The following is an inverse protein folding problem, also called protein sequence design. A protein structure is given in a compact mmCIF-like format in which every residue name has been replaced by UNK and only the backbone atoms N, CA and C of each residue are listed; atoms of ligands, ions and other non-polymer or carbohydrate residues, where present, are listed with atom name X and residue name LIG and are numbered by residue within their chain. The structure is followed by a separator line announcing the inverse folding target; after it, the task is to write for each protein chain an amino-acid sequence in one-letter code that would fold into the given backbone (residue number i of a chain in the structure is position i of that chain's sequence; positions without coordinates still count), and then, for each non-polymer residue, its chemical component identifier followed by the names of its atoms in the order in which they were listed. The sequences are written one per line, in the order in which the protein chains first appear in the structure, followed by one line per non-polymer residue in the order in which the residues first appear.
data_IF_897866793031
#
_entry.id   IF_897866793031
#
_cell.length_a   1.000
_cell.length_b   1.000
_cell.length_c   1.000
_cell.angle_alpha   90.00
_cell.angle_beta   90.00
_cell.angle_gamma   90.00
#
_symmetry.space_group_name_H-M   'P 1'
#
loop_
_entity.id
_entity.type
_entity.pdbx_description
1 polymer ?
2 polymer ?
3 non-polymer ?
4 non-polymer ?
5 water ?
#
# COMPACT_ATOMS: atom_id res chain seq x y z
CA UNK A 12 -14.95 -17.12 19.71
C UNK A 12 -14.66 -16.23 18.51
N UNK A 13 -15.51 -15.22 18.30
CA UNK A 13 -15.26 -14.14 17.31
C UNK A 13 -15.66 -12.81 17.95
N UNK A 14 -15.50 -11.70 17.21
CA UNK A 14 -15.91 -10.35 17.68
C UNK A 14 -17.39 -10.30 18.04
N UNK A 15 -18.22 -10.92 17.18
CA UNK A 15 -19.68 -10.83 17.29
C UNK A 15 -20.18 -11.57 18.53
N UNK A 16 -19.57 -12.74 18.84
CA UNK A 16 -19.98 -13.56 19.98
C UNK A 16 -19.60 -12.90 21.31
N UNK A 17 -18.45 -12.23 21.32
CA UNK A 17 -17.97 -11.54 22.52
C UNK A 17 -18.89 -10.34 22.83
N UNK A 18 -19.19 -9.56 21.80
CA UNK A 18 -20.13 -8.45 21.92
C UNK A 18 -21.55 -8.91 22.31
N UNK A 19 -22.05 -10.04 21.80
CA UNK A 19 -23.34 -10.55 22.33
C UNK A 19 -23.23 -10.94 23.81
N UNK A 20 -22.13 -11.57 24.21
CA UNK A 20 -21.99 -12.00 25.60
C UNK A 20 -21.94 -10.79 26.55
N UNK A 21 -21.18 -9.76 26.16
CA UNK A 21 -21.08 -8.49 26.91
C UNK A 21 -22.38 -7.74 27.00
N UNK A 22 -23.11 -7.69 25.89
CA UNK A 22 -24.49 -7.17 25.92
C UNK A 22 -25.34 -7.97 26.93
N UNK A 23 -25.32 -9.30 26.85
CA UNK A 23 -26.04 -10.17 27.80
C UNK A 23 -25.66 -9.88 29.28
N UNK A 24 -24.36 -9.69 29.56
CA UNK A 24 -23.87 -9.32 30.90
C UNK A 24 -24.44 -7.98 31.36
N UNK A 25 -24.24 -6.95 30.52
CA UNK A 25 -24.61 -5.60 30.85
C UNK A 25 -26.08 -5.46 31.14
N UNK A 26 -26.87 -6.08 30.28
CA UNK A 26 -28.33 -6.08 30.36
C UNK A 26 -28.80 -6.72 31.69
N UNK A 27 -28.19 -7.83 32.07
CA UNK A 27 -28.50 -8.48 33.37
C UNK A 27 -28.14 -7.56 34.53
N UNK A 28 -26.92 -7.03 34.49
CA UNK A 28 -26.44 -6.14 35.57
C UNK A 28 -27.39 -4.94 35.78
N UNK A 29 -27.75 -4.28 34.69
CA UNK A 29 -28.64 -3.13 34.77
C UNK A 29 -30.05 -3.50 35.29
N UNK A 30 -30.55 -4.69 34.94
CA UNK A 30 -31.83 -5.19 35.46
C UNK A 30 -31.78 -5.39 37.02
N UNK A 31 -30.72 -6.04 37.52
CA UNK A 31 -30.43 -6.12 38.95
C UNK A 31 -30.32 -4.74 39.62
N UNK A 32 -29.80 -3.76 38.89
CA UNK A 32 -29.68 -2.37 39.36
C UNK A 32 -30.98 -1.55 39.43
N UNK A 33 -32.06 -2.04 38.83
CA UNK A 33 -33.35 -1.33 38.80
C UNK A 33 -33.46 -0.27 37.71
N UNK A 34 -32.57 -0.32 36.73
CA UNK A 34 -32.50 0.67 35.66
C UNK A 34 -33.88 0.92 35.02
N UNK A 35 -34.27 2.21 34.83
CA UNK A 35 -35.57 2.49 34.21
C UNK A 35 -35.72 1.86 32.84
N UNK A 36 -36.91 1.36 32.53
CA UNK A 36 -37.10 0.53 31.33
C UNK A 36 -36.97 1.29 30.00
N UNK A 37 -37.20 2.60 30.02
CA UNK A 37 -37.01 3.41 28.84
C UNK A 37 -35.52 3.46 28.44
N UNK A 38 -34.62 3.56 29.43
CA UNK A 38 -33.18 3.51 29.20
C UNK A 38 -32.79 2.10 28.66
N UNK A 39 -33.27 1.05 29.32
CA UNK A 39 -33.04 -0.33 28.87
C UNK A 39 -33.60 -0.60 27.46
N UNK A 40 -34.78 -0.06 27.14
CA UNK A 40 -35.37 -0.21 25.80
C UNK A 40 -34.51 0.49 24.74
N UNK A 41 -34.01 1.66 25.10
CA UNK A 41 -33.06 2.37 24.25
C UNK A 41 -31.76 1.59 24.03
N UNK A 42 -31.22 1.00 25.10
CA UNK A 42 -29.99 0.20 24.97
C UNK A 42 -30.24 -1.00 24.07
N UNK A 43 -31.41 -1.63 24.23
CA UNK A 43 -31.77 -2.75 23.38
C UNK A 43 -31.83 -2.31 21.90
N UNK A 44 -32.38 -1.11 21.63
CA UNK A 44 -32.47 -0.59 20.26
C UNK A 44 -31.07 -0.33 19.68
N UNK A 45 -30.20 0.25 20.49
CA UNK A 45 -28.83 0.48 20.12
C UNK A 45 -28.03 -0.82 19.81
N UNK A 46 -28.20 -1.84 20.66
CA UNK A 46 -27.61 -3.15 20.44
C UNK A 46 -28.02 -3.68 19.08
N UNK A 47 -29.30 -3.62 18.74
CA UNK A 47 -29.79 -4.11 17.43
C UNK A 47 -29.12 -3.32 16.27
N UNK A 48 -29.10 -2.01 16.40
CA UNK A 48 -28.43 -1.15 15.45
C UNK A 48 -26.97 -1.51 15.25
N UNK A 49 -26.25 -1.81 16.33
CA UNK A 49 -24.84 -2.15 16.27
C UNK A 49 -24.64 -3.54 15.59
N UNK A 50 -25.51 -4.50 15.87
CA UNK A 50 -25.42 -5.81 15.22
C UNK A 50 -25.69 -5.68 13.71
N UNK A 51 -26.72 -4.91 13.38
CA UNK A 51 -27.06 -4.62 12.00
C UNK A 51 -25.89 -3.94 11.32
N UNK A 52 -25.32 -2.94 12.00
CA UNK A 52 -24.16 -2.23 11.48
C UNK A 52 -23.00 -3.18 11.16
N UNK A 53 -22.71 -4.11 12.05
CA UNK A 53 -21.62 -5.02 11.76
C UNK A 53 -21.80 -5.80 10.47
N UNK A 54 -23.01 -6.29 10.21
CA UNK A 54 -23.26 -7.02 8.99
C UNK A 54 -23.03 -6.06 7.76
N UNK A 55 -23.49 -4.83 7.86
CA UNK A 55 -23.38 -3.90 6.76
C UNK A 55 -21.91 -3.50 6.57
N UNK A 56 -21.18 -3.34 7.66
CA UNK A 56 -19.74 -2.95 7.61
C UNK A 56 -18.92 -4.04 6.94
N UNK A 57 -19.23 -5.28 7.25
CA UNK A 57 -18.53 -6.39 6.61
C UNK A 57 -18.83 -6.47 5.10
N UNK A 58 -20.09 -6.24 4.67
CA UNK A 58 -20.42 -6.20 3.23
C UNK A 58 -19.56 -5.15 2.55
N UNK A 59 -19.56 -3.97 3.14
CA UNK A 59 -18.84 -2.84 2.61
C UNK A 59 -17.34 -3.09 2.55
N UNK A 60 -16.77 -3.65 3.61
CA UNK A 60 -15.37 -3.99 3.66
C UNK A 60 -14.96 -4.97 2.50
N UNK A 61 -15.75 -6.02 2.30
CA UNK A 61 -15.46 -7.01 1.29
C UNK A 61 -15.57 -6.43 -0.15
N UNK A 62 -16.60 -5.63 -0.39
CA UNK A 62 -16.83 -5.00 -1.69
C UNK A 62 -15.75 -3.97 -1.95
N UNK A 63 -15.43 -3.18 -0.95
CA UNK A 63 -14.35 -2.19 -1.05
C UNK A 63 -13.04 -2.82 -1.43
N UNK A 64 -12.67 -3.90 -0.74
CA UNK A 64 -11.44 -4.61 -1.02
C UNK A 64 -11.42 -5.17 -2.45
N UNK A 65 -12.54 -5.69 -2.95
CA UNK A 65 -12.57 -6.23 -4.29
C UNK A 65 -12.47 -5.11 -5.34
N UNK A 66 -13.20 -4.03 -5.13
CA UNK A 66 -13.14 -2.83 -5.96
C UNK A 66 -11.70 -2.34 -6.11
N UNK A 67 -10.96 -2.22 -5.00
CA UNK A 67 -9.58 -1.74 -5.06
C UNK A 67 -8.67 -2.72 -5.82
N UNK A 68 -8.89 -4.04 -5.64
CA UNK A 68 -8.11 -5.04 -6.39
C UNK A 68 -8.41 -4.95 -7.89
N UNK A 69 -9.68 -4.77 -8.26
CA UNK A 69 -10.03 -4.61 -9.64
C UNK A 69 -9.48 -3.34 -10.27
N UNK A 70 -9.46 -2.24 -9.52
CA UNK A 70 -8.87 -0.99 -10.04
C UNK A 70 -7.41 -1.19 -10.32
N UNK A 71 -6.71 -1.88 -9.40
CA UNK A 71 -5.30 -2.21 -9.60
C UNK A 71 -5.06 -3.09 -10.81
N UNK A 72 -5.86 -4.16 -10.91
CA UNK A 72 -5.74 -5.04 -12.01
C UNK A 72 -5.92 -4.25 -13.34
N UNK A 73 -6.94 -3.39 -13.43
CA UNK A 73 -7.29 -2.72 -14.68
C UNK A 73 -6.21 -1.68 -15.06
N UNK A 74 -5.61 -1.06 -14.06
CA UNK A 74 -4.43 -0.19 -14.26
C UNK A 74 -3.25 -1.00 -14.82
N UNK A 75 -3.05 -2.22 -14.37
CA UNK A 75 -1.99 -3.08 -14.95
C UNK A 75 -2.29 -3.54 -16.34
N UNK A 76 -3.56 -3.84 -16.64
CA UNK A 76 -3.89 -4.33 -17.95
C UNK A 76 -3.98 -3.20 -19.00
N UNK A 77 -4.13 -1.96 -18.59
CA UNK A 77 -4.27 -0.82 -19.54
C UNK A 77 -2.92 -0.10 -19.71
CA UNK B 11 18.26 22.64 -10.65
C UNK B 11 16.87 22.05 -10.94
N UNK B 12 16.82 21.14 -11.91
CA UNK B 12 15.61 20.37 -12.20
C UNK B 12 15.23 19.45 -11.03
N UNK B 13 16.23 18.93 -10.32
CA UNK B 13 16.05 17.87 -9.34
C UNK B 13 17.14 17.92 -8.27
N UNK B 14 16.97 17.11 -7.22
CA UNK B 14 18.00 16.97 -6.20
C UNK B 14 19.29 16.48 -6.83
N UNK B 15 19.20 15.49 -7.72
CA UNK B 15 20.39 14.97 -8.41
C UNK B 15 21.19 16.10 -9.11
N UNK B 16 20.51 16.99 -9.82
CA UNK B 16 21.16 18.07 -10.54
C UNK B 16 21.77 19.08 -9.55
N UNK B 17 21.04 19.38 -8.47
CA UNK B 17 21.57 20.25 -7.42
C UNK B 17 22.84 19.69 -6.77
N UNK B 18 22.83 18.40 -6.45
CA UNK B 18 24.00 17.75 -5.83
C UNK B 18 25.18 17.74 -6.78
N UNK B 19 24.90 17.49 -8.05
CA UNK B 19 25.91 17.51 -9.08
C UNK B 19 26.53 18.92 -9.23
N UNK B 20 25.70 19.96 -9.19
CA UNK B 20 26.18 21.34 -9.19
C UNK B 20 27.01 21.67 -7.95
N UNK B 21 26.48 21.32 -6.77
CA UNK B 21 27.17 21.56 -5.52
C UNK B 21 28.53 20.87 -5.40
N UNK B 22 28.60 19.64 -5.88
CA UNK B 22 29.86 18.93 -6.06
C UNK B 22 30.85 19.68 -6.99
N UNK B 23 30.39 20.18 -8.14
CA UNK B 23 31.26 20.92 -9.06
C UNK B 23 31.90 22.13 -8.39
N UNK B 24 31.05 22.93 -7.74
CA UNK B 24 31.48 24.07 -6.92
C UNK B 24 32.56 23.70 -5.90
N UNK B 25 32.37 22.57 -5.23
CA UNK B 25 33.30 22.08 -4.23
C UNK B 25 34.61 21.63 -4.81
N UNK B 26 34.55 20.84 -5.89
CA UNK B 26 35.75 20.48 -6.64
C UNK B 26 36.47 21.73 -7.13
N UNK B 27 35.73 22.70 -7.68
CA UNK B 27 36.36 23.94 -8.17
C UNK B 27 37.07 24.70 -7.02
N UNK B 28 36.46 24.68 -5.82
CA UNK B 28 37.05 25.30 -4.65
C UNK B 28 38.32 24.60 -4.17
N UNK B 29 38.26 23.28 -4.02
CA UNK B 29 39.42 22.52 -3.53
C UNK B 29 40.64 22.62 -4.48
N UNK B 30 40.36 22.53 -5.78
CA UNK B 30 41.37 22.68 -6.81
C UNK B 30 42.05 24.06 -6.67
N UNK B 31 41.25 25.11 -6.55
CA UNK B 31 41.74 26.50 -6.33
C UNK B 31 42.48 26.81 -5.03
N UNK B 32 42.11 26.17 -3.94
CA UNK B 32 42.87 26.26 -2.71
C UNK B 32 44.11 25.36 -2.81
N UNK B 33 44.12 24.42 -3.74
CA UNK B 33 45.26 23.53 -3.99
C UNK B 33 45.34 22.26 -3.16
N UNK B 34 44.45 21.31 -3.44
CA UNK B 34 44.40 20.03 -2.74
C UNK B 34 45.12 18.95 -3.57
N UNK B 35 45.91 18.06 -2.94
CA UNK B 35 46.61 17.02 -3.72
C UNK B 35 45.75 16.13 -4.64
N UNK B 36 46.34 15.74 -5.76
CA UNK B 36 45.65 14.94 -6.78
C UNK B 36 45.00 13.66 -6.21
N UNK B 37 45.67 13.04 -5.25
CA UNK B 37 45.18 11.79 -4.67
C UNK B 37 43.92 11.98 -3.83
N UNK B 38 43.95 12.99 -2.96
CA UNK B 38 42.79 13.39 -2.18
C UNK B 38 41.61 13.76 -3.07
N UNK B 39 41.87 14.54 -4.14
CA UNK B 39 40.81 14.86 -5.10
C UNK B 39 40.27 13.64 -5.79
N UNK B 40 41.16 12.75 -6.20
CA UNK B 40 40.77 11.52 -6.86
C UNK B 40 39.97 10.60 -5.94
N UNK B 41 40.28 10.64 -4.64
CA UNK B 41 39.53 9.93 -3.63
C UNK B 41 38.15 10.52 -3.48
N UNK B 42 38.07 11.84 -3.25
CA UNK B 42 36.78 12.53 -3.16
C UNK B 42 35.87 12.32 -4.38
N UNK B 43 36.45 12.24 -5.58
CA UNK B 43 35.65 12.10 -6.80
C UNK B 43 34.98 10.73 -6.90
N UNK B 44 35.74 9.68 -6.61
CA UNK B 44 35.21 8.32 -6.60
C UNK B 44 34.18 8.16 -5.49
N UNK B 45 34.39 8.80 -4.35
CA UNK B 45 33.36 8.87 -3.32
C UNK B 45 32.07 9.48 -3.85
N UNK B 46 32.19 10.69 -4.41
CA UNK B 46 31.06 11.37 -5.05
C UNK B 46 30.32 10.44 -6.01
N UNK B 47 31.04 9.76 -6.89
CA UNK B 47 30.43 8.90 -7.90
C UNK B 47 29.73 7.70 -7.24
N UNK B 48 30.35 7.10 -6.23
CA UNK B 48 29.66 6.05 -5.49
C UNK B 48 28.38 6.55 -4.80
N UNK B 49 28.42 7.73 -4.19
CA UNK B 49 27.21 8.34 -3.62
C UNK B 49 26.09 8.58 -4.66
N UNK B 50 26.46 8.99 -5.87
CA UNK B 50 25.51 9.18 -6.98
C UNK B 50 24.90 7.81 -7.40
N UNK B 51 25.75 6.81 -7.58
CA UNK B 51 25.32 5.47 -7.92
C UNK B 51 24.46 4.89 -6.80
N UNK B 52 24.86 5.12 -5.54
CA UNK B 52 24.08 4.63 -4.39
C UNK B 52 22.67 5.21 -4.34
N UNK B 53 22.53 6.51 -4.57
CA UNK B 53 21.19 7.11 -4.57
C UNK B 53 20.33 6.55 -5.71
N UNK B 54 20.95 6.34 -6.87
CA UNK B 54 20.26 5.73 -8.02
C UNK B 54 19.77 4.32 -7.68
N UNK B 55 20.63 3.53 -7.04
CA UNK B 55 20.25 2.20 -6.57
C UNK B 55 19.16 2.25 -5.53
N UNK B 56 19.24 3.17 -4.57
CA UNK B 56 18.20 3.28 -3.54
C UNK B 56 16.84 3.53 -4.20
N UNK B 57 16.85 4.35 -5.23
CA UNK B 57 15.62 4.66 -5.94
C UNK B 57 15.04 3.48 -6.69
N UNK B 58 15.91 2.80 -7.43
CA UNK B 58 15.54 1.64 -8.18
C UNK B 58 15.01 0.53 -7.25
N UNK B 59 15.64 0.33 -6.09
CA UNK B 59 15.12 -0.60 -5.06
C UNK B 59 13.68 -0.27 -4.67
N UNK B 60 13.42 0.99 -4.36
CA UNK B 60 12.08 1.45 -4.00
C UNK B 60 11.05 1.14 -5.08
N UNK B 61 11.44 1.40 -6.32
CA UNK B 61 10.60 1.17 -7.49
C UNK B 61 10.37 -0.34 -7.79
N UNK B 62 11.45 -1.11 -7.76
CA UNK B 62 11.37 -2.55 -7.97
C UNK B 62 10.58 -3.22 -6.86
N UNK B 63 10.73 -2.76 -5.63
CA UNK B 63 9.94 -3.30 -4.51
C UNK B 63 8.43 -3.11 -4.69
N UNK B 64 8.00 -1.87 -5.02
CA UNK B 64 6.59 -1.65 -5.37
C UNK B 64 6.11 -2.49 -6.59
N UNK B 65 6.91 -2.57 -7.65
CA UNK B 65 6.53 -3.34 -8.84
C UNK B 65 6.36 -4.83 -8.55
N UNK B 66 7.29 -5.40 -7.77
CA UNK B 66 7.22 -6.76 -7.33
C UNK B 66 5.89 -7.07 -6.64
N UNK B 67 5.47 -6.20 -5.71
CA UNK B 67 4.22 -6.38 -4.99
C UNK B 67 3.01 -6.31 -5.96
N UNK B 68 3.04 -5.41 -6.95
CA UNK B 68 1.95 -5.33 -7.96
C UNK B 68 1.91 -6.56 -8.84
N UNK B 69 3.06 -7.12 -9.17
CA UNK B 69 3.09 -8.37 -9.93
C UNK B 69 2.56 -9.56 -9.14
N UNK B 70 2.87 -9.61 -7.84
CA UNK B 70 2.32 -10.65 -6.97
C UNK B 70 0.78 -10.62 -7.02
N UNK B 71 0.18 -9.42 -6.95
CA UNK B 71 -1.27 -9.29 -7.02
C UNK B 71 -1.81 -9.60 -8.44
N UNK B 72 -1.14 -9.08 -9.45
CA UNK B 72 -1.50 -9.40 -10.84
C UNK B 72 -1.52 -10.91 -11.09
N UNK B 73 -0.49 -11.62 -10.62
CA UNK B 73 -0.40 -13.02 -10.86
C UNK B 73 -1.49 -13.82 -10.17
N UNK B 74 -1.82 -13.44 -8.93
CA UNK B 74 -2.93 -14.04 -8.19
C UNK B 74 -4.30 -13.84 -8.92
N UNK B 75 -4.52 -12.64 -9.45
CA UNK B 75 -5.71 -12.34 -10.25
C UNK B 75 -5.79 -13.11 -11.57
N UNK B 76 -4.68 -13.22 -12.28
CA UNK B 76 -4.65 -13.97 -13.54
C UNK B 76 -4.77 -15.50 -13.37
N UNK B 77 -4.42 -16.04 -12.21
CA UNK B 77 -4.41 -17.48 -12.05
C UNK B 77 -5.85 -18.06 -12.20
N UNK C 1 -27.03 14.74 29.02
CA UNK C 1 -26.60 13.71 30.00
C UNK C 1 -26.52 12.36 29.30
N UNK C 2 -26.49 11.28 30.08
CA UNK C 2 -26.30 9.96 29.49
C UNK C 2 -27.54 9.58 28.64
N UNK C 3 -28.72 9.99 29.08
CA UNK C 3 -29.92 9.79 28.27
C UNK C 3 -29.79 10.40 26.88
N UNK C 4 -29.42 11.69 26.87
CA UNK C 4 -29.30 12.43 25.61
C UNK C 4 -28.20 11.84 24.72
N UNK C 5 -27.09 11.43 25.31
CA UNK C 5 -26.03 10.71 24.60
C UNK C 5 -26.57 9.49 23.83
N UNK C 6 -27.43 8.71 24.48
CA UNK C 6 -27.98 7.49 23.89
C UNK C 6 -28.90 7.77 22.70
N UNK C 7 -29.71 8.82 22.83
CA UNK C 7 -30.61 9.24 21.76
C UNK C 7 -29.79 9.65 20.55
N UNK C 8 -28.74 10.43 20.78
CA UNK C 8 -27.86 10.85 19.71
C UNK C 8 -27.15 9.67 19.05
N UNK C 9 -26.63 8.72 19.84
CA UNK C 9 -25.98 7.52 19.28
C UNK C 9 -26.94 6.72 18.37
N UNK C 10 -28.18 6.59 18.82
CA UNK C 10 -29.23 5.90 18.06
C UNK C 10 -29.42 6.57 16.69
N UNK C 11 -29.58 7.88 16.68
CA UNK C 11 -29.70 8.63 15.42
C UNK C 11 -28.52 8.46 14.51
N UNK C 12 -27.31 8.57 15.06
CA UNK C 12 -26.10 8.48 14.25
C UNK C 12 -25.94 7.12 13.61
N UNK C 13 -26.14 6.05 14.36
CA UNK C 13 -25.96 4.70 13.81
C UNK C 13 -27.10 4.36 12.83
N UNK C 14 -28.30 4.81 13.14
CA UNK C 14 -29.44 4.69 12.21
C UNK C 14 -29.09 5.33 10.84
N UNK C 15 -28.56 6.54 10.86
CA UNK C 15 -28.17 7.28 9.62
C UNK C 15 -27.02 6.60 8.89
N UNK C 16 -26.01 6.16 9.65
CA UNK C 16 -24.88 5.49 9.09
C UNK C 16 -25.29 4.19 8.41
N UNK C 17 -26.15 3.41 9.04
CA UNK C 17 -26.61 2.18 8.41
C UNK C 17 -27.37 2.47 7.08
N UNK C 18 -28.21 3.50 7.04
CA UNK C 18 -28.86 3.81 5.78
C UNK C 18 -27.81 4.24 4.70
N UNK C 19 -26.76 4.98 5.06
CA UNK C 19 -25.68 5.28 4.12
C UNK C 19 -24.99 3.99 3.59
N UNK C 20 -24.80 3.01 4.47
CA UNK C 20 -24.16 1.78 4.07
C UNK C 20 -25.06 0.96 3.13
N UNK C 21 -26.37 0.98 3.32
CA UNK C 21 -27.29 0.29 2.37
C UNK C 21 -27.17 0.95 0.98
N UNK C 22 -27.11 2.27 0.94
CA UNK C 22 -26.91 2.93 -0.36
C UNK C 22 -25.54 2.66 -0.97
N UNK C 23 -24.50 2.70 -0.14
CA UNK C 23 -23.17 2.44 -0.61
C UNK C 23 -22.97 0.99 -1.14
N UNK C 24 -23.72 0.04 -0.60
CA UNK C 24 -23.69 -1.31 -1.08
C UNK C 24 -24.10 -1.33 -2.57
N UNK C 25 -25.17 -0.64 -2.91
CA UNK C 25 -25.65 -0.58 -4.27
C UNK C 25 -24.63 0.11 -5.18
N UNK C 26 -23.98 1.15 -4.65
CA UNK C 26 -22.99 1.88 -5.46
C UNK C 26 -21.82 0.99 -5.79
N UNK C 27 -21.33 0.31 -4.76
CA UNK C 27 -20.21 -0.59 -4.88
C UNK C 27 -20.52 -1.79 -5.81
N UNK C 28 -21.75 -2.29 -5.77
CA UNK C 28 -22.20 -3.32 -6.70
C UNK C 28 -22.11 -2.83 -8.14
N UNK C 29 -22.53 -1.58 -8.35
CA UNK C 29 -22.40 -0.99 -9.65
C UNK C 29 -20.92 -0.78 -10.03
N UNK C 30 -20.12 -0.29 -9.08
CA UNK C 30 -18.69 -0.12 -9.32
C UNK C 30 -18.10 -1.44 -9.80
N UNK C 31 -18.44 -2.55 -9.15
CA UNK C 31 -17.97 -3.86 -9.58
C UNK C 31 -18.35 -4.32 -10.99
N UNK C 32 -19.58 -4.04 -11.40
CA UNK C 32 -20.04 -4.35 -12.75
C UNK C 32 -19.27 -3.56 -13.80
N UNK C 33 -19.02 -2.28 -13.51
CA UNK C 33 -18.21 -1.44 -14.39
C UNK C 33 -16.77 -1.99 -14.47
N UNK C 34 -16.21 -2.32 -13.31
CA UNK C 34 -14.85 -2.79 -13.27
C UNK C 34 -14.63 -4.11 -14.00
N UNK C 35 -15.54 -5.05 -13.83
CA UNK C 35 -15.45 -6.35 -14.46
C UNK C 35 -15.64 -6.24 -15.95
N UNK C 36 -16.55 -5.37 -16.37
CA UNK C 36 -16.70 -5.08 -17.77
C UNK C 36 -15.41 -4.52 -18.37
N UNK C 37 -14.81 -3.53 -17.70
CA UNK C 37 -13.53 -2.96 -18.12
C UNK C 37 -12.41 -4.04 -18.18
N UNK C 38 -12.33 -4.92 -17.17
CA UNK C 38 -11.35 -6.01 -17.11
C UNK C 38 -11.43 -6.86 -18.34
N UNK C 39 -12.65 -7.25 -18.69
CA UNK C 39 -12.87 -8.10 -19.86
C UNK C 39 -12.40 -7.40 -21.17
N UNK C 40 -12.70 -6.12 -21.30
CA UNK C 40 -12.27 -5.35 -22.45
C UNK C 40 -10.72 -5.25 -22.53
N UNK C 41 -10.09 -4.91 -21.39
CA UNK C 41 -8.65 -4.73 -21.38
C UNK C 41 -7.93 -6.08 -21.66
N UNK C 42 -8.46 -7.17 -21.09
CA UNK C 42 -7.90 -8.50 -21.33
C UNK C 42 -7.96 -8.90 -22.78
N UNK C 43 -9.13 -8.71 -23.38
CA UNK C 43 -9.31 -8.98 -24.80
C UNK C 43 -8.30 -8.19 -25.64
N UNK C 44 -8.11 -6.90 -25.33
CA UNK C 44 -7.14 -6.10 -26.07
C UNK C 44 -5.69 -6.58 -25.87
N UNK C 45 -5.33 -6.99 -24.65
CA UNK C 45 -3.97 -7.52 -24.42
C UNK C 45 -3.79 -8.83 -25.19
N UNK C 46 -4.82 -9.66 -25.23
CA UNK C 46 -4.78 -10.90 -25.98
C UNK C 46 -4.58 -10.64 -27.51
N UNK C 47 -5.26 -9.65 -28.06
CA UNK C 47 -5.02 -9.19 -29.46
C UNK C 47 -3.59 -8.75 -29.78
N UNK C 48 -2.95 -8.00 -28.89
CA UNK C 48 -1.55 -7.59 -29.07
C UNK C 48 -0.58 -8.79 -29.04
N UNK C 49 -0.94 -9.87 -28.36
CA UNK C 49 -0.06 -11.04 -28.26
C UNK C 49 0.14 -11.70 -29.59
N UNK C 50 -0.85 -11.61 -30.48
CA UNK C 50 -0.64 -11.97 -31.88
C UNK C 50 -0.17 -10.78 -32.74
N UNK D 1 42.99 11.74 11.28
CA UNK D 1 42.58 13.05 10.74
C UNK D 1 41.69 12.85 9.53
N UNK D 2 41.64 13.88 8.68
CA UNK D 2 40.73 13.87 7.54
C UNK D 2 41.14 12.80 6.51
N UNK D 3 42.43 12.50 6.40
CA UNK D 3 42.82 11.41 5.51
C UNK D 3 42.23 10.05 5.96
N UNK D 4 42.37 9.73 7.24
CA UNK D 4 41.87 8.48 7.80
C UNK D 4 40.33 8.45 7.76
N UNK D 5 39.69 9.63 7.98
CA UNK D 5 38.27 9.81 7.81
C UNK D 5 37.80 9.48 6.38
N UNK D 6 38.53 9.94 5.36
CA UNK D 6 38.20 9.64 3.96
C UNK D 6 38.36 8.17 3.60
N UNK D 7 39.41 7.53 4.10
CA UNK D 7 39.55 6.11 4.01
C UNK D 7 38.36 5.40 4.66
N UNK D 8 37.97 5.81 5.86
CA UNK D 8 36.85 5.19 6.52
C UNK D 8 35.54 5.43 5.73
N UNK D 9 35.31 6.67 5.29
CA UNK D 9 34.13 6.94 4.49
C UNK D 9 34.07 6.05 3.22
N UNK D 10 35.20 5.92 2.55
CA UNK D 10 35.30 5.07 1.37
C UNK D 10 34.90 3.65 1.63
N UNK D 11 35.44 3.08 2.70
CA UNK D 11 35.07 1.76 3.14
C UNK D 11 33.54 1.63 3.33
N UNK D 12 32.91 2.55 4.07
CA UNK D 12 31.49 2.48 4.36
C UNK D 12 30.62 2.67 3.09
N UNK D 13 31.00 3.64 2.27
CA UNK D 13 30.23 3.95 1.05
C UNK D 13 30.33 2.77 0.07
N UNK D 14 31.51 2.16 -0.02
CA UNK D 14 31.75 1.01 -0.86
C UNK D 14 30.99 -0.24 -0.38
N UNK D 15 30.98 -0.47 0.94
CA UNK D 15 30.21 -1.58 1.50
C UNK D 15 28.71 -1.38 1.24
N UNK D 16 28.24 -0.16 1.40
CA UNK D 16 26.86 0.19 1.14
C UNK D 16 26.49 -0.10 -0.33
N UNK D 17 27.33 0.38 -1.24
CA UNK D 17 27.21 0.08 -2.65
C UNK D 17 27.15 -1.42 -2.95
N UNK D 18 28.00 -2.24 -2.32
CA UNK D 18 28.01 -3.68 -2.56
C UNK D 18 26.68 -4.29 -2.14
N UNK D 19 26.20 -3.87 -0.97
CA UNK D 19 24.94 -4.32 -0.46
C UNK D 19 23.74 -3.91 -1.38
N UNK D 20 23.77 -2.66 -1.84
CA UNK D 20 22.73 -2.18 -2.74
C UNK D 20 22.74 -2.92 -4.09
N UNK D 21 23.93 -3.22 -4.60
CA UNK D 21 24.05 -4.02 -5.79
C UNK D 21 23.45 -5.43 -5.59
N UNK D 22 23.80 -6.10 -4.47
CA UNK D 22 23.27 -7.45 -4.22
C UNK D 22 21.75 -7.42 -4.17
N UNK D 23 21.22 -6.42 -3.46
CA UNK D 23 19.80 -6.31 -3.29
C UNK D 23 19.08 -6.07 -4.63
N UNK D 24 19.67 -5.22 -5.45
CA UNK D 24 19.19 -4.90 -6.78
C UNK D 24 19.25 -6.12 -7.73
N UNK D 25 20.33 -6.91 -7.66
CA UNK D 25 20.41 -8.14 -8.43
C UNK D 25 19.27 -9.12 -8.07
N UNK D 26 19.01 -9.30 -6.77
CA UNK D 26 17.98 -10.20 -6.30
C UNK D 26 16.57 -9.72 -6.71
N UNK D 27 16.33 -8.44 -6.54
CA UNK D 27 15.09 -7.82 -6.96
C UNK D 27 14.80 -7.95 -8.45
N UNK D 28 15.80 -7.70 -9.30
CA UNK D 28 15.72 -7.99 -10.72
C UNK D 28 15.43 -9.46 -11.06
N UNK D 29 16.08 -10.37 -10.32
CA UNK D 29 15.79 -11.76 -10.48
C UNK D 29 14.32 -12.08 -10.05
N UNK D 30 13.88 -11.57 -8.89
CA UNK D 30 12.52 -11.75 -8.42
C UNK D 30 11.56 -11.27 -9.52
N UNK D 31 11.83 -10.10 -10.08
CA UNK D 31 10.94 -9.51 -11.08
C UNK D 31 10.89 -10.35 -12.32
N UNK D 32 12.05 -10.86 -12.77
CA UNK D 32 12.09 -11.73 -13.96
C UNK D 32 11.23 -12.98 -13.73
N UNK D 33 11.36 -13.61 -12.56
CA UNK D 33 10.58 -14.81 -12.26
C UNK D 33 9.08 -14.50 -12.23
N UNK D 34 8.71 -13.40 -11.58
CA UNK D 34 7.31 -12.97 -11.53
C UNK D 34 6.71 -12.58 -12.90
N UNK D 35 7.47 -11.89 -13.74
CA UNK D 35 7.03 -11.61 -15.11
C UNK D 35 6.85 -12.88 -15.95
N UNK D 36 7.66 -13.92 -15.70
CA UNK D 36 7.50 -15.17 -16.43
C UNK D 36 6.16 -15.75 -16.08
N UNK D 37 5.86 -15.77 -14.79
CA UNK D 37 4.57 -16.26 -14.35
C UNK D 37 3.44 -15.38 -15.02
N UNK D 38 3.58 -14.05 -15.04
CA UNK D 38 2.57 -13.14 -15.63
C UNK D 38 2.27 -13.51 -17.08
N UNK D 39 3.31 -13.70 -17.88
CA UNK D 39 3.20 -14.04 -19.30
C UNK D 39 2.52 -15.42 -19.49
N UNK D 40 2.96 -16.42 -18.73
CA UNK D 40 2.31 -17.76 -18.70
C UNK D 40 0.82 -17.67 -18.35
N UNK D 41 0.49 -16.94 -17.29
CA UNK D 41 -0.88 -16.86 -16.85
C UNK D 41 -1.75 -16.05 -17.82
N UNK D 42 -1.19 -15.00 -18.41
CA UNK D 42 -1.94 -14.21 -19.40
C UNK D 42 -2.26 -15.08 -20.63
N UNK D 43 -1.25 -15.80 -21.09
CA UNK D 43 -1.42 -16.65 -22.26
C UNK D 43 -2.51 -17.67 -22.01
N UNK D 44 -2.52 -18.27 -20.82
CA UNK D 44 -3.63 -19.21 -20.46
C UNK D 44 -5.00 -18.51 -20.46
N UNK D 45 -5.10 -17.27 -19.98
CA UNK D 45 -6.37 -16.57 -20.06
C UNK D 45 -6.74 -16.33 -21.53
N UNK D 46 -5.80 -15.90 -22.37
CA UNK D 46 -6.14 -15.67 -23.77
C UNK D 46 -6.64 -16.95 -24.46
N UNK D 47 -6.00 -18.07 -24.17
CA UNK D 47 -6.40 -19.37 -24.72
C UNK D 47 -7.81 -19.74 -24.32
N UNK D 48 -8.18 -19.45 -23.08
CA UNK D 48 -9.56 -19.65 -22.61
C UNK D 48 -10.61 -18.79 -23.31
N UNK D 49 -10.23 -17.66 -23.92
CA UNK D 49 -11.19 -16.86 -24.70
C UNK D 49 -11.46 -17.53 -26.06
N UNK D 50 -10.45 -18.15 -26.66
CA UNK D 50 -10.60 -18.93 -27.90
C UNK D 50 -11.23 -20.28 -27.54
X LIG E 1 -19.02 2.60 8.94
X LIG F 1 -27.95 -9.51 20.20
X LIG G 1 -20.21 -10.96 9.84
X LIG H 1 -29.57 -10.07 21.38
X LIG I 1 -28.63 -9.66 18.25
X LIG J 1 -18.18 2.90 7.05
X LIG K 1 -2.94 2.32 -16.53
X LIG L 1 -0.45 0.91 -16.79
X LIG M 1 -20.17 -12.87 9.03
X LIG N 1 -22.12 -10.64 9.08
X LIG O 1 -14.72 3.81 -11.83
X LIG P 1 21.83 4.50 0.95
X LIG Q 1 29.06 13.68 -10.55
X LIG R 1 15.69 10.78 -8.21
X LIG S 1 22.54 5.85 -0.52
X LIG T 1 30.92 13.31 -11.34
X LIG U 1 28.39 11.79 -11.16
X LIG V 1 -8.52 -13.01 -7.63
X LIG W 1 -21.97 2.94 -14.63
X LIG X 1 -23.62 3.25 -15.97
X LIG Y 1 -10.68 1.09 -13.68
X LIG Z 1 -21.61 -1.79 -16.90
X LIG AA 1 -11.39 -4.90 -26.11
X LIG BA 1 -30.13 -4.12 5.16
X LIG CA 1 -27.94 -4.17 2.33
X LIG DA 1 -10.45 -10.92 -14.57
X LIG EA 1 15.76 -17.87 -8.24
X LIG FA 1 26.44 5.91 5.24
X LIG GA 1 33.53 9.05 9.65
X LIG HA 1 17.60 -18.65 -7.59
X LIG IA 1 14.84 -19.23 -9.52
X LIG JA 1 12.17 -19.91 -13.54
#
# INVERSE_FOLDING_TARGET
GSSLENLPPVAASIEQLLERQWSEGQQFLLEQGTPSDILGMLKSLHQLQVENRRLEEQIKNLTAKKERLQLLNAQLS
GSSLENLPPVAASIEQLLERQWSEGQQFLLEQGTPSDILGMLKSLHQLQVENRRLEEQIKNLTAKKERLQLLNAQLS
GTYEDLVQAQKEITAHNMQLREQTKQLEHDMAELRDQSQLLLKARCEELK
GTYEDLVQAQKEITAHNMQLREQTKQLEHDMAELRDQSQLLLKARCEELK
ZN ZN
ZN ZN
ZN ZN
UNX UNK
UNX UNK
UNX UNK
UNX UNK
UNX UNK
UNX UNK
UNX UNK
UNX UNK
ZN ZN
ZN ZN
ZN ZN
UNX UNK
UNX UNK
UNX UNK
UNX UNK
ZN ZN
UNX UNK
UNX UNK
UNX UNK
UNX UNK
UNX UNK
UNX UNK
UNX UNK
ZN ZN
UNX UNK
UNX UNK
UNX UNK
UNX UNK
UNX UNK
#
